data_IF_034879515062
#
_entry.id   IF_034879515062
#
_cell.length_a   1.000
_cell.length_b   1.000
_cell.length_c   1.000
_cell.angle_alpha   90.00
_cell.angle_beta   90.00
_cell.angle_gamma   90.00
#
_symmetry.space_group_name_H-M   'P 1'
#
loop_
_entity.id
_entity.type
_entity.pdbx_description
1 polymer ?
#
# COMPACT_ATOMS: atom_id res chain seq x y z
N UNK A 1 32.47 -28.61 -11.49
CA UNK A 1 31.18 -28.19 -12.40
C UNK A 1 30.64 -26.87 -12.29
N UNK A 2 31.18 -25.74 -13.13
CA UNK A 2 30.97 -24.29 -13.32
C UNK A 2 29.06 -24.47 -13.56
N UNK A 3 28.38 -24.09 -12.65
CA UNK A 3 27.11 -23.91 -12.56
C UNK A 3 27.00 -22.54 -13.54
N UNK A 4 26.67 -22.44 -14.95
CA UNK A 4 26.49 -21.37 -15.38
C UNK A 4 24.92 -20.61 -15.25
N UNK A 5 25.32 -20.09 -14.36
CA UNK A 5 23.58 -19.33 -14.23
C UNK A 5 23.32 -18.42 -15.25
N UNK A 6 22.29 -19.06 -16.05
CA UNK A 6 21.73 -18.54 -17.05
C UNK A 6 21.65 -17.16 -16.95
N UNK A 7 21.77 -16.29 -17.36
CA UNK A 7 21.36 -14.76 -17.65
C UNK A 7 20.02 -14.54 -18.18
N UNK A 8 19.66 -15.54 -18.74
CA UNK A 8 17.99 -15.84 -19.52
C UNK A 8 17.20 -15.66 -18.07
N UNK A 9 16.75 -16.25 -17.75
CA UNK A 9 16.56 -17.26 -16.23
C UNK A 9 15.58 -15.89 -15.58
N UNK A 10 16.98 -15.04 -14.97
CA UNK A 10 16.98 -13.95 -14.32
C UNK A 10 15.99 -12.80 -15.21
N UNK A 11 16.25 -12.27 -16.74
CA UNK A 11 15.66 -12.13 -17.46
C UNK A 11 13.98 -12.22 -17.39
N UNK A 12 13.39 -13.99 -17.30
CA UNK A 12 12.08 -13.86 -17.14
C UNK A 12 12.02 -13.98 -16.21
N UNK A 13 12.60 -13.62 -14.83
CA UNK A 13 12.05 -13.45 -13.43
C UNK A 13 11.93 -12.17 -13.20
N UNK A 14 12.21 -11.11 -14.01
CA UNK A 14 12.35 -9.90 -13.72
C UNK A 14 11.40 -9.64 -15.21
N UNK A 15 11.35 -10.33 -16.00
CA UNK A 15 9.27 -9.95 -16.94
C UNK A 15 8.44 -10.39 -16.40
N UNK A 16 8.58 -11.32 -15.63
CA UNK A 16 7.46 -11.76 -15.07
C UNK A 16 7.05 -10.62 -13.68
N UNK A 17 7.83 -10.64 -12.81
CA UNK A 17 7.52 -9.64 -11.89
C UNK A 17 7.61 -8.14 -12.65
N UNK A 18 7.18 -7.80 -14.13
CA UNK A 18 6.65 -6.72 -14.66
C UNK A 18 5.79 -6.68 -14.99
N UNK A 19 5.41 -7.77 -15.35
CA UNK A 19 3.85 -7.91 -15.73
C UNK A 19 2.70 -7.08 -15.15
N UNK A 20 2.65 -7.30 -13.59
CA UNK A 20 1.85 -6.77 -13.06
C UNK A 20 1.57 -4.77 -13.78
N UNK A 21 2.70 -4.15 -14.10
CA UNK A 21 2.90 -3.02 -14.36
C UNK A 21 2.09 -3.02 -15.75
N UNK A 22 2.15 -3.82 -16.86
CA UNK A 22 1.05 -3.73 -17.70
C UNK A 22 -0.53 -3.80 -17.48
N UNK A 23 -0.48 -4.67 -16.58
CA UNK A 23 -2.42 -5.03 -16.69
C UNK A 23 -2.33 -3.91 -16.14
N UNK A 24 -2.15 -2.68 -15.33
CA UNK A 24 -2.38 -1.76 -14.74
C UNK A 24 -2.72 -0.65 -15.65
N UNK A 25 -2.22 -0.75 -16.53
CA UNK A 25 -2.35 0.08 -17.78
C UNK A 25 -3.67 0.00 -18.58
N UNK A 26 -4.32 -0.69 -18.80
CA UNK A 26 -5.12 -1.35 -19.59
C UNK A 26 -6.71 -0.58 -19.03
N UNK A 27 -7.11 -0.74 -18.32
CA UNK A 27 -8.09 -0.10 -17.84
C UNK A 27 -7.63 1.55 -17.52
N UNK A 28 -8.29 2.27 -18.93
CA UNK A 28 -8.24 3.53 -18.82
C UNK A 28 -9.29 4.33 -18.46
N UNK A 29 -9.66 5.13 -17.09
CA UNK A 29 -10.56 5.81 -16.48
C UNK A 29 -11.53 6.10 -17.50
N UNK A 30 -12.96 5.43 -17.72
CA UNK A 30 -14.00 5.56 -18.03
C UNK A 30 -14.47 6.70 -17.80
N UNK A 31 -14.78 7.58 -18.99
CA UNK A 31 -15.32 9.37 -19.07
C UNK A 31 -16.31 9.04 -18.27
N UNK A 32 -16.94 9.60 -16.97
CA UNK A 32 -18.66 9.23 -16.79
C UNK A 32 -18.70 9.15 -15.40
N UNK A 33 -17.58 9.60 -14.20
CA UNK A 33 -17.54 9.79 -12.50
C UNK A 33 -17.85 11.61 -13.18
N UNK A 34 -18.77 11.85 -12.19
CA UNK A 34 -19.31 13.21 -12.64
C UNK A 34 -18.72 14.14 -11.92
N UNK A 35 -18.55 13.81 -10.03
CA UNK A 35 -17.77 14.76 -9.18
C UNK A 35 -16.07 13.77 -8.76
N UNK A 36 -15.90 14.49 -9.19
CA UNK A 36 -13.82 14.38 -9.12
C UNK A 36 -13.68 15.39 -8.24
N UNK A 37 -13.00 14.77 -6.47
CA UNK A 37 -12.62 15.83 -5.65
C UNK A 37 -11.37 15.56 -5.96
N UNK A 38 -10.77 16.71 -5.73
CA UNK A 38 -9.37 17.24 -5.38
C UNK A 38 -8.80 17.26 -4.26
N UNK A 39 -8.08 16.75 -3.20
CA UNK A 39 -7.33 16.84 -2.13
C UNK A 39 -5.88 16.41 -1.81
N UNK A 40 -5.60 17.97 -1.34
CA UNK A 40 -4.11 18.17 -1.13
C UNK A 40 -3.48 18.16 0.04
N UNK A 41 -3.22 16.80 1.08
CA UNK A 41 -2.78 16.91 2.38
C UNK A 41 -1.56 17.09 2.80
N UNK A 42 -0.67 17.54 3.61
CA UNK A 42 0.36 17.42 4.12
C UNK A 42 0.92 16.56 5.58
N UNK A 43 1.19 14.82 5.48
CA UNK A 43 1.70 14.20 6.56
C UNK A 43 3.17 14.24 6.79
N UNK A 44 3.35 14.20 7.88
CA UNK A 44 4.16 13.19 8.86
C UNK A 44 4.60 12.09 9.49
N UNK A 45 5.28 11.10 8.82
CA UNK A 45 5.35 9.87 8.62
C UNK A 45 6.54 9.54 10.26
N UNK A 46 6.43 8.73 11.08
CA UNK A 46 7.81 8.51 11.84
C UNK A 46 7.19 6.51 11.76
N UNK A 47 8.65 6.30 11.33
CA UNK A 47 8.64 4.89 11.18
C UNK A 47 9.94 4.39 11.87
N UNK A 48 9.75 3.53 12.76
CA UNK A 48 10.76 2.63 13.51
C UNK A 48 10.44 0.75 13.01
N UNK A 49 11.63 0.59 12.66
CA UNK A 49 11.76 -1.12 12.39
C UNK A 49 13.21 -1.79 13.39
N UNK A 50 12.98 -3.28 13.32
CA UNK A 50 13.80 -3.51 13.99
C UNK A 50 13.88 -4.73 13.12
N UNK A 51 14.83 -5.35 12.50
CA UNK A 51 15.21 -6.90 11.78
C UNK A 51 16.35 -7.34 12.53
N UNK A 52 15.58 -8.87 13.06
CA UNK A 52 16.34 -9.87 13.33
C UNK A 52 16.97 -11.13 11.96
N UNK A 53 18.63 -11.23 11.80
CA UNK A 53 18.58 -12.09 11.03
C UNK A 53 18.90 -13.67 12.37
N UNK A 54 17.87 -14.36 11.20
CA UNK A 54 18.56 -15.86 12.00
C UNK A 54 19.14 -16.95 10.70
N UNK A 55 19.56 -18.07 11.41
CA UNK A 55 20.12 -18.92 10.86
C UNK A 55 19.38 -19.89 9.78
N UNK A 56 19.96 -20.54 8.42
CA UNK A 56 19.31 -21.00 7.06
C UNK A 56 18.68 -19.66 6.26
N UNK A 57 19.08 -18.36 6.22
CA UNK A 57 18.55 -17.41 5.46
C UNK A 57 17.21 -16.56 6.01
N UNK A 58 16.54 -16.87 7.08
CA UNK A 58 15.67 -16.34 7.42
C UNK A 58 16.04 -15.00 8.10
N UNK A 59 15.10 -13.79 8.16
CA UNK A 59 14.92 -12.88 9.46
C UNK A 59 13.39 -12.66 9.71
N UNK A 60 13.51 -12.19 10.86
CA UNK A 60 11.94 -11.37 11.55
C UNK A 60 12.15 -10.19 11.30
N UNK A 61 11.09 -9.72 11.41
CA UNK A 61 10.99 -8.18 11.54
C UNK A 61 9.72 -7.21 12.17
N UNK A 62 10.00 -6.18 13.20
CA UNK A 62 8.65 -5.46 13.29
C UNK A 62 8.68 -4.39 13.16
N UNK A 63 7.84 -3.75 12.28
CA UNK A 63 7.70 -2.26 11.69
C UNK A 63 6.70 -1.63 12.08
N UNK A 64 7.14 0.19 13.02
CA UNK A 64 6.12 0.54 13.29
C UNK A 64 5.91 1.80 12.33
N UNK A 65 4.52 2.34 12.15
CA UNK A 65 5.04 3.38 11.24
C UNK A 65 3.39 4.31 11.68
N UNK A 66 3.67 5.45 12.37
CA UNK A 66 2.52 6.14 12.25
C UNK A 66 2.57 7.63 11.29
N UNK A 67 1.16 8.36 11.36
CA UNK A 67 0.99 8.91 10.36
C UNK A 67 0.30 10.29 11.11
N UNK A 68 0.75 11.50 11.13
CA UNK A 68 0.28 12.66 11.40
C UNK A 68 -0.54 13.55 9.80
N UNK A 69 -1.45 13.96 9.99
CA UNK A 69 -1.71 14.75 8.60
C UNK A 69 -1.49 16.36 9.55
N UNK A 70 -0.78 16.77 9.27
CA UNK A 70 -0.61 18.49 9.45
C UNK A 70 -1.29 19.29 8.92
N UNK A 71 -1.90 19.03 7.82
CA UNK A 71 -3.14 19.96 6.72
C UNK A 71 -3.79 19.12 6.09
N UNK A 72 -5.32 19.11 5.89
CA UNK A 72 -6.19 18.80 5.09
C UNK A 72 -6.80 19.64 4.80
N UNK A 73 -7.56 21.06 3.59
CA UNK A 73 -8.12 21.28 3.55
C UNK A 73 -9.43 21.09 3.57
N UNK A 74 -9.66 20.06 3.33
CA UNK A 74 -11.54 19.66 3.55
C UNK A 74 -11.82 18.87 5.30
N UNK A 75 -10.50 18.66 5.99
CA UNK A 75 -10.84 18.42 7.26
C UNK A 75 -10.10 19.18 8.42
N UNK A 76 -10.89 19.28 9.76
CA UNK A 76 -10.63 19.88 10.68
C UNK A 76 -8.97 19.74 10.79
N UNK A 77 -7.97 20.21 10.96
CA UNK A 77 -6.21 19.71 11.33
C UNK A 77 -6.52 18.83 12.98
N UNK A 78 -7.45 18.77 13.52
CA UNK A 78 -8.09 18.31 14.95
C UNK A 78 -7.41 17.18 15.60
N UNK A 79 -6.61 16.19 14.58
CA UNK A 79 -6.16 14.85 14.92
C UNK A 79 -4.77 14.74 14.54
N UNK A 80 -4.19 15.49 15.85
CA UNK A 80 -2.44 14.95 16.08
C UNK A 80 -1.86 13.87 15.54
N UNK A 81 -2.65 12.97 15.32
CA UNK A 81 -2.64 11.39 15.20
C UNK A 81 -3.81 10.68 14.62
N UNK A 82 -3.08 10.75 13.22
CA UNK A 82 -4.42 10.41 12.42
C UNK A 82 -4.78 8.38 12.07
N UNK A 83 -2.99 7.89 11.75
CA UNK A 83 -2.91 5.99 11.93
C UNK A 83 -1.67 5.48 12.40
N UNK A 84 -1.81 4.14 12.53
CA UNK A 84 -0.67 3.53 12.58
C UNK A 84 -0.65 2.37 11.90
N UNK A 85 0.36 1.56 11.47
CA UNK A 85 0.52 0.42 11.24
C UNK A 85 1.77 -0.15 11.84
N UNK A 86 1.33 -1.73 12.27
CA UNK A 86 2.11 -2.35 12.92
C UNK A 86 2.45 -3.45 11.76
N UNK A 87 3.53 -3.86 11.67
CA UNK A 87 3.58 -5.17 10.55
C UNK A 87 4.47 -5.91 11.18
N UNK A 88 4.40 -7.22 11.38
CA UNK A 88 5.26 -8.79 11.19
C UNK A 88 5.33 -9.08 10.26
N UNK A 89 6.98 -9.02 10.17
CA UNK A 89 7.44 -9.71 8.78
C UNK A 89 8.24 -11.06 9.29
N UNK A 90 8.30 -12.01 7.86
CA UNK A 90 9.03 -13.19 8.54
C UNK A 90 10.13 -13.57 7.35
N UNK A 91 10.79 -13.13 6.60
CA UNK A 91 11.29 -13.10 5.96
C UNK A 91 12.32 -14.46 5.07
N UNK A 92 12.24 -14.44 3.79
CA UNK A 92 13.52 -16.09 3.89
C UNK A 92 14.46 -15.48 2.44
N UNK A 93 15.47 -15.98 2.94
CA UNK A 93 16.79 -15.77 1.07
C UNK A 93 16.87 -16.71 0.56
N UNK A 94 16.01 -16.69 -0.37
CA UNK A 94 15.86 -18.00 -0.97
C UNK A 94 16.90 -18.08 -2.48
N UNK A 95 17.60 -16.97 -2.90
CA UNK A 95 18.69 -16.87 -3.30
C UNK A 95 19.55 -15.88 -3.15
N UNK A 96 20.85 -15.84 -3.13
CA UNK A 96 22.34 -15.44 -3.38
C UNK A 96 23.25 -15.72 -3.92
N UNK A 97 23.32 -15.07 -5.17
CA UNK A 97 24.44 -15.45 -6.32
C UNK A 97 25.42 -13.80 -6.64
N UNK A 98 26.50 -14.33 -7.02
CA UNK A 98 27.45 -13.25 -7.22
C UNK A 98 28.04 -14.17 -9.15
N UNK A 99 27.70 -13.22 -9.85
CA UNK A 99 28.23 -13.17 -10.91
C UNK A 99 29.95 -13.34 -10.94
N UNK A 100 30.68 -14.56 -11.38
CA UNK A 100 31.99 -14.23 -11.58
C UNK A 100 32.52 -13.49 -12.28
N UNK A 101 32.19 -13.23 -13.24
CA UNK A 101 32.37 -12.46 -14.49
C UNK A 101 32.34 -11.04 -14.74
N UNK A 102 31.71 -10.32 -13.93
CA UNK A 102 30.68 -8.61 -13.64
C UNK A 102 31.26 -8.47 -11.97
N UNK A 103 31.26 -9.13 -11.12
CA UNK A 103 31.24 -8.78 -10.04
C UNK A 103 29.26 -8.74 -9.47
N UNK A 104 28.65 -8.82 -10.31
CA UNK A 104 27.12 -8.84 -10.14
C UNK A 104 26.37 -9.38 -9.34
N UNK A 105 26.18 -8.81 -7.82
CA UNK A 105 25.05 -10.15 -6.78
C UNK A 105 23.59 -9.66 -7.06
N UNK A 106 23.15 -10.87 -7.45
CA UNK A 106 21.71 -11.30 -7.33
C UNK A 106 20.98 -11.51 -5.96
N UNK A 107 19.77 -10.98 -5.28
CA UNK A 107 19.31 -11.55 -4.18
C UNK A 107 17.50 -12.04 -5.09
N UNK A 108 17.19 -12.86 -4.50
CA UNK A 108 15.70 -13.19 -4.44
C UNK A 108 15.36 -13.29 -2.75
N UNK A 109 14.02 -12.96 -2.59
CA UNK A 109 13.53 -13.21 -1.16
C UNK A 109 12.53 -12.83 -0.61
N UNK A 110 11.70 -13.94 -0.28
CA UNK A 110 10.19 -14.16 0.20
C UNK A 110 9.93 -13.60 1.46
N UNK A 111 8.89 -12.70 1.61
CA UNK A 111 8.49 -12.52 2.76
C UNK A 111 7.01 -12.45 3.38
N UNK A 112 6.86 -12.92 3.99
CA UNK A 112 4.96 -13.74 4.39
C UNK A 112 5.25 -12.57 5.76
N UNK A 113 3.95 -11.55 5.73
CA UNK A 113 3.53 -10.98 6.63
C UNK A 113 2.46 -10.62 6.98
N UNK A 114 1.83 -9.91 8.12
CA UNK A 114 1.02 -9.25 8.83
C UNK A 114 1.00 -7.91 8.95
N UNK A 115 0.23 -6.99 8.69
CA UNK A 115 -0.28 -5.28 9.58
C UNK A 115 -1.12 -5.17 9.69
N UNK A 116 -1.57 -4.96 11.09
CA UNK A 116 -2.60 -3.82 11.75
C UNK A 116 -2.60 -2.64 11.27
N UNK A 117 -3.56 -2.32 10.80
CA UNK A 117 -3.79 -0.74 10.98
C UNK A 117 -4.73 -0.26 11.83
N UNK A 118 -4.42 0.44 12.18
CA UNK A 118 -5.59 1.54 13.25
C UNK A 118 -5.57 3.08 12.39
N UNK A 119 -6.97 3.16 12.43
CA UNK A 119 -7.54 4.32 12.15
C UNK A 119 -7.80 5.35 13.47
N UNK A 120 -7.34 6.30 13.84
CA UNK A 120 -7.95 7.26 15.02
C UNK A 120 -8.82 8.10 14.48
N UNK A 121 -8.92 8.56 13.19
CA UNK A 121 -9.56 9.38 13.08
C UNK A 121 -10.86 8.97 12.58
N UNK A 122 -10.86 7.66 12.26
CA UNK A 122 -12.21 7.18 11.98
C UNK A 122 -13.06 6.57 13.57
N UNK A 123 -11.89 6.22 14.39
CA UNK A 123 -12.33 6.25 16.07
C UNK A 123 -13.01 7.33 16.53
N UNK A 124 -12.52 8.50 16.53
CA UNK A 124 -12.86 9.89 16.56
C UNK A 124 -14.43 10.32 16.13
N UNK A 125 -14.29 10.15 15.13
CA UNK A 125 -15.33 9.68 13.70
C UNK A 125 -17.03 9.37 14.41
N UNK A 126 -16.73 8.28 15.01
CA UNK A 126 -17.27 7.42 15.60
C UNK A 126 -17.98 7.43 16.73
N UNK A 127 -16.72 7.84 17.45
CA UNK A 127 -16.91 8.30 19.35
C UNK A 127 -18.44 9.69 19.11
N UNK A 128 -17.88 11.05 18.12
CA UNK A 128 -19.14 11.72 18.07
C UNK A 128 -20.16 11.80 17.36
N UNK A 129 -20.40 10.82 16.77
CA UNK A 129 -21.65 10.13 16.09
C UNK A 129 -22.61 9.51 17.18
N UNK A 130 -22.22 8.83 18.39
CA UNK A 130 -22.76 8.09 19.41
C UNK A 130 -23.01 6.98 18.63
N UNK A 131 -22.22 6.18 17.96
CA UNK A 131 -22.16 5.04 17.46
C UNK A 131 -21.54 3.69 18.70
N UNK A 132 -22.59 3.06 18.74
CA UNK A 132 -22.03 1.53 19.74
C UNK A 132 -20.70 1.27 19.61
N UNK A 133 -20.17 1.59 20.99
CA UNK A 133 -18.26 0.97 20.53
C UNK A 133 -17.70 -0.42 20.11
N UNK A 134 -19.16 -1.19 19.53
CA UNK A 134 -18.25 -2.65 18.68
C UNK A 134 -18.42 -1.91 16.99
N UNK A 135 -18.84 -0.94 16.61
CA UNK A 135 -18.70 -0.34 15.48
C UNK A 135 -17.94 0.63 15.13
N UNK A 136 -17.73 1.26 15.98
CA UNK A 136 -16.42 2.03 15.99
C UNK A 136 -14.97 1.19 16.00
N UNK A 137 -14.69 0.25 16.75
CA UNK A 137 -13.77 -0.60 16.85
C UNK A 137 -13.57 -1.25 15.22
N UNK A 138 -14.35 -1.49 14.94
CA UNK A 138 -14.18 -2.45 13.88
C UNK A 138 -13.96 -1.80 12.35
N UNK A 139 -14.14 -0.27 12.19
CA UNK A 139 -13.53 1.11 11.57
C UNK A 139 -12.61 0.66 11.56
N UNK A 140 -11.82 0.86 12.70
CA UNK A 140 -10.82 1.74 13.50
C UNK A 140 -9.96 0.37 12.81
N UNK A 141 -9.87 -0.68 12.86
CA UNK A 141 -8.79 -2.02 13.01
C UNK A 141 -8.95 -2.76 11.37
N UNK A 142 -7.96 -2.58 10.67
CA UNK A 142 -7.89 -3.41 9.44
C UNK A 142 -6.40 -4.36 9.47
N UNK A 143 -6.97 -5.52 8.79
CA UNK A 143 -6.15 -6.62 9.21
C UNK A 143 -5.89 -7.36 7.72
N UNK A 144 -4.18 -7.15 7.70
CA UNK A 144 -3.95 -7.23 6.04
C UNK A 144 -2.73 -8.21 6.02
N UNK A 145 -3.07 -9.25 6.18
CA UNK A 145 -1.85 -10.40 5.98
C UNK A 145 -1.44 -10.15 4.41
N UNK A 146 -0.20 -10.66 4.06
CA UNK A 146 0.57 -10.33 2.69
C UNK A 146 1.41 -11.38 2.82
N UNK A 147 1.78 -11.66 1.02
CA UNK A 147 2.77 -12.69 0.86
C UNK A 147 3.84 -11.21 -0.08
N UNK A 148 4.88 -11.30 0.02
CA UNK A 148 6.19 -10.36 -1.01
C UNK A 148 7.23 -11.36 -1.47
N UNK A 149 7.30 -11.05 -2.55
CA UNK A 149 8.48 -11.73 -3.50
C UNK A 149 9.23 -10.45 -3.83
N UNK A 150 11.11 -10.27 -3.82
CA UNK A 150 11.40 -9.13 -3.76
C UNK A 150 12.82 -9.68 -4.81
N UNK A 151 13.08 -9.26 -5.60
CA UNK A 151 14.22 -9.54 -6.62
C UNK A 151 15.60 -8.35 -6.31
N UNK A 152 16.56 -8.50 -6.05
CA UNK A 152 17.49 -7.50 -6.39
C UNK A 152 18.89 -7.70 -7.32
N UNK A 153 19.37 -6.54 -7.38
CA UNK A 153 20.78 -6.72 -8.37
C UNK A 153 21.08 -5.65 -7.59
N UNK A 154 22.79 -6.08 -7.62
CA UNK A 154 23.95 -4.89 -6.53
C UNK A 154 24.69 -4.84 -7.82
N UNK A 155 25.55 -3.67 -8.22
CA UNK A 155 26.35 -3.37 -9.50
C UNK A 155 27.48 -2.44 -9.09
N UNK A 156 28.14 -2.06 -8.45
CA UNK A 156 29.19 -1.19 -8.17
C UNK A 156 28.60 -0.74 -7.18
N UNK A 157 28.14 0.69 -6.68
CA UNK A 157 27.60 1.06 -5.95
C UNK A 157 25.99 1.49 -5.75
N UNK A 158 25.61 0.70 -6.86
CA UNK A 158 23.93 0.55 -7.03
C UNK A 158 23.56 -0.31 -6.46
N UNK A 159 22.18 -0.47 -5.80
CA UNK A 159 21.84 -1.64 -6.31
C UNK A 159 20.24 -0.91 -6.35
N UNK A 160 19.52 -2.06 -7.16
CA UNK A 160 18.52 -2.02 -7.93
C UNK A 160 17.02 -3.21 -7.25
N UNK A 161 16.23 -2.71 -6.75
CA UNK A 161 15.10 -3.81 -6.61
C UNK A 161 13.77 -3.88 -7.08
N UNK A 162 12.98 -5.00 -7.09
CA UNK A 162 11.66 -5.11 -7.46
C UNK A 162 11.27 -5.77 -6.22
N UNK A 163 10.25 -4.98 -6.25
CA UNK A 163 9.03 -5.97 -4.86
C UNK A 163 7.43 -6.10 -5.49
N UNK A 164 6.98 -7.58 -5.15
CA UNK A 164 5.65 -7.70 -5.89
C UNK A 164 5.29 -7.95 -4.46
N UNK A 165 3.55 -7.20 -3.60
CA UNK A 165 3.39 -7.75 -2.69
C UNK A 165 1.52 -8.08 -2.78
N UNK A 166 1.41 -9.52 -2.91
CA UNK A 166 0.04 -9.43 -2.68
C UNK A 166 -0.59 -9.15 -1.60
N UNK A 167 -1.66 -8.72 -1.04
CA UNK A 167 -2.24 -8.41 0.16
C UNK A 167 -3.52 -8.40 0.17
N UNK A 168 -4.10 -9.05 1.23
CA UNK A 168 -5.46 -9.11 1.62
C UNK A 168 -5.92 -7.85 2.78
N UNK A 169 -6.94 -7.29 2.49
CA UNK A 169 -6.89 -6.48 3.46
C UNK A 169 -8.86 -6.81 3.90
N UNK A 170 -8.59 -7.23 4.92
CA UNK A 170 -10.20 -7.94 6.00
C UNK A 170 -10.62 -6.47 6.41
N UNK A 171 -12.12 -6.40 5.57
CA UNK A 171 -12.42 -5.14 6.12
C UNK A 171 -14.42 -5.59 7.21
N UNK A 172 -13.47 -5.27 8.44
CA UNK A 172 -15.16 -6.31 9.22
C UNK A 172 -16.30 -4.70 9.45
N UNK A 173 -15.91 -3.72 8.74
CA UNK A 173 -17.20 -2.86 8.33
C UNK A 173 -18.61 -3.03 8.08
N UNK A 174 -18.23 -4.45 6.77
CA UNK A 174 -19.39 -4.96 6.22
C UNK A 174 -20.88 -5.11 6.64
N UNK A 175 -20.28 -5.90 7.93
CA UNK A 175 -21.73 -6.66 8.91
C UNK A 175 -22.78 -5.26 9.23
N UNK A 176 -22.26 -4.92 9.91
CA UNK A 176 -22.79 -3.61 11.10
C UNK A 176 -23.82 -2.57 10.41
N UNK A 177 -23.49 -2.12 9.10
CA UNK A 177 -24.38 -1.17 8.72
C UNK A 177 -25.70 -1.69 8.16
N UNK A 178 -26.18 -2.90 8.37
CA UNK A 178 -27.20 -3.59 7.60
C UNK A 178 -28.75 -3.05 8.01
N UNK A 179 -28.28 -2.50 9.43
CA UNK A 179 -29.50 -2.31 10.13
C UNK A 179 -30.24 -0.81 10.20
N UNK A 180 -29.59 -0.12 9.23
CA UNK A 180 -30.29 1.24 9.06
C UNK A 180 -30.53 1.81 7.63
N UNK A 181 -29.78 0.99 6.86
CA UNK A 181 -29.77 1.00 5.43
C UNK A 181 -30.62 -0.10 4.82
N UNK A 182 -31.10 -0.15 3.78
CA UNK A 182 -32.21 -0.96 3.07
C UNK A 182 -30.81 -2.39 2.80
N UNK A 183 -30.97 -3.56 3.32
CA UNK A 183 -30.24 -4.84 3.91
C UNK A 183 -29.49 -5.36 2.65
N UNK A 184 -30.49 -5.25 1.94
CA UNK A 184 -29.73 -6.03 0.46
C UNK A 184 -29.16 -5.04 0.07
N UNK A 185 -28.56 -3.88 0.13
CA UNK A 185 -28.19 -2.92 -0.89
C UNK A 185 -26.57 -3.48 -0.27
N UNK A 186 -26.62 -2.89 1.47
CA UNK A 186 -25.63 -3.00 2.12
C UNK A 186 -24.84 -4.19 2.21
N UNK A 187 -24.74 -5.19 1.66
CA UNK A 187 -24.36 -6.81 1.49
C UNK A 187 -23.59 -6.70 0.37
N UNK A 188 -24.05 -6.38 -0.62
CA UNK A 188 -23.58 -6.38 -1.88
C UNK A 188 -22.40 -5.45 -2.08
N UNK A 189 -22.47 -4.17 -1.68
CA UNK A 189 -21.69 -2.99 -2.12
C UNK A 189 -20.20 -2.90 -1.80
N UNK A 190 -19.86 -3.82 0.09
CA UNK A 190 -18.83 -3.74 0.02
C UNK A 190 -18.34 -5.57 0.39
N UNK A 191 -17.03 -5.53 -0.48
CA UNK A 191 -16.11 -6.44 -0.45
C UNK A 191 -15.70 -7.14 1.26
N UNK A 192 -15.97 -7.59 1.60
CA UNK A 192 -15.22 -7.60 3.02
C UNK A 192 -13.35 -8.34 2.87
N UNK A 193 -12.90 -8.38 1.78
CA UNK A 193 -11.74 -8.59 1.27
C UNK A 193 -11.27 -8.09 0.10
N UNK A 194 -10.44 -6.72 0.14
CA UNK A 194 -9.94 -6.00 -0.44
C UNK A 194 -8.47 -6.66 -1.02
N UNK A 195 -8.13 -7.44 -2.30
CA UNK A 195 -7.03 -7.91 -2.44
C UNK A 195 -6.35 -6.86 -3.24
N UNK A 196 -5.07 -7.03 -3.04
CA UNK A 196 -4.35 -5.44 -3.80
C UNK A 196 -2.93 -6.68 -4.26
N UNK A 197 -2.71 -5.77 -5.49
CA UNK A 197 -0.86 -6.10 -5.16
C UNK A 197 -0.19 -4.88 -5.81
N UNK A 198 0.33 -4.79 -5.02
CA UNK A 198 1.21 -3.73 -4.95
C UNK A 198 2.86 -3.89 -5.59
N UNK A 199 3.33 -3.06 -6.47
CA UNK A 199 4.57 -3.32 -7.15
C UNK A 199 5.24 -2.21 -7.16
N UNK A 200 6.77 -1.96 -6.20
CA UNK A 200 7.74 -1.29 -5.83
C UNK A 200 9.24 -1.11 -6.67
N UNK A 201 9.38 -0.73 -7.23
CA UNK A 201 11.09 -0.31 -8.27
C UNK A 201 11.73 0.72 -7.30
N UNK A 202 12.70 -0.08 -7.13
CA UNK A 202 13.85 0.67 -5.87
C UNK A 202 15.20 0.97 -6.27
N UNK A 203 16.03 2.09 -6.56
CA UNK A 203 17.09 2.57 -6.92
C UNK A 203 18.09 2.86 -5.72
N UNK A 204 19.09 2.35 -4.95
CA UNK A 204 19.75 2.89 -3.97
C UNK A 204 21.31 2.63 -4.38
N UNK A 205 21.90 4.61 -4.04
CA UNK A 205 23.37 4.84 -4.79
C UNK A 205 24.53 4.33 -2.90
N UNK A 206 24.86 4.08 -2.90
CA UNK A 206 26.00 4.45 -1.96
C UNK A 206 27.19 4.95 -2.38
N UNK A 207 27.36 6.42 -0.94
CA UNK A 207 28.65 6.88 -1.54
C UNK A 207 29.48 6.50 -0.67
N UNK A 208 30.59 6.54 -2.00
CA UNK A 208 31.85 5.95 -1.55
C UNK A 208 32.70 6.08 -0.54
N UNK A 209 32.89 5.37 0.33
CA UNK A 209 33.48 6.10 1.68
C UNK A 209 33.05 6.68 2.67
N UNK A 210 31.59 6.70 2.04
CA UNK A 210 30.27 7.76 3.27
C UNK A 210 29.45 6.35 4.03
N UNK A 211 28.87 6.36 4.98
CA UNK A 211 27.67 5.98 5.49
C UNK A 211 26.28 6.42 5.10
N UNK A 212 26.37 6.82 4.18
CA UNK A 212 25.34 7.49 3.34
C UNK A 212 25.19 6.46 2.37
N UNK A 213 23.61 6.45 1.58
CA UNK A 213 22.95 5.98 0.80
C UNK A 213 21.99 7.23 0.23
N UNK A 214 22.05 7.37 -1.26
CA UNK A 214 20.64 8.08 -1.35
C UNK A 214 19.63 6.89 -1.91
N UNK A 215 18.37 7.30 -1.96
CA UNK A 215 17.69 6.54 -2.62
C UNK A 215 16.45 7.00 -3.42
N UNK A 216 16.11 5.99 -4.25
CA UNK A 216 14.20 6.63 -4.81
C UNK A 216 13.54 5.02 -5.30
N UNK A 217 12.25 5.52 -5.35
CA UNK A 217 11.46 4.36 -5.70
C UNK A 217 10.04 5.08 -5.89
N UNK A 218 9.54 4.08 -6.79
CA UNK A 218 8.07 4.53 -7.27
C UNK A 218 7.50 2.83 -7.22
N UNK A 219 5.86 2.99 -7.13
CA UNK A 219 5.49 2.31 -5.82
C UNK A 219 4.01 2.08 -6.93
N UNK A 220 3.32 1.40 -7.05
CA UNK A 220 2.05 1.15 -7.52
C UNK A 220 1.49 0.22 -6.89
N UNK A 221 -0.14 0.63 -6.59
CA UNK A 221 -0.82 -0.64 -6.27
C UNK A 221 -2.49 -0.43 -6.86
N UNK A 222 -2.67 -1.86 -7.16
CA UNK A 222 -3.78 -2.23 -8.02
C UNK A 222 -5.09 -3.14 -6.98
N UNK A 223 -6.03 -2.97 -7.45
CA UNK A 223 -7.07 -3.24 -6.62
C UNK A 223 -7.35 -4.64 -7.51
N UNK A 224 -7.86 -6.30 -7.08
CA UNK A 224 -7.32 -7.22 -8.12
C UNK A 224 -9.04 -7.79 -7.65
N UNK A 225 -10.21 -7.54 -7.08
CA UNK A 225 -11.09 -7.90 -6.49
C UNK A 225 -12.43 -7.16 -6.27
N UNK A 226 -12.29 -5.50 -7.33
CA UNK A 226 -13.41 -4.87 -6.00
C UNK A 226 -14.84 -5.51 -7.00
N UNK A 227 -15.75 -5.52 -5.98
CA UNK A 227 -16.92 -6.15 -6.04
C UNK A 227 -17.23 -5.61 -7.93
N UNK A 228 -17.98 -6.45 -8.62
CA UNK A 228 -18.65 -6.13 -9.74
C UNK A 228 -19.85 -5.24 -9.18
N UNK A 229 -20.30 -3.46 -8.91
CA UNK A 229 -21.12 -3.13 -8.76
C UNK A 229 -22.61 -3.05 -9.74
N UNK A 230 -23.65 -3.96 -8.30
CA UNK A 230 -24.70 -4.17 -9.48
C UNK A 230 -25.57 -3.32 -9.85
N UNK A 231 -25.14 -1.97 -9.63
CA UNK A 231 -26.00 -0.84 -10.13
C UNK A 231 -25.47 -0.70 -11.58
N UNK A 232 -26.25 -0.22 -12.64
CA UNK A 232 -26.41 0.33 -13.70
C UNK A 232 -26.62 1.66 -13.89
N UNK A 233 -25.82 2.35 -14.94
CA UNK A 233 -26.23 3.51 -15.51
C UNK A 233 -27.84 3.71 -16.16
N UNK A 234 -28.21 4.77 -16.39
CA UNK A 234 -29.88 5.23 -17.00
C UNK A 234 -29.35 4.31 -18.53
N UNK A 235 -28.28 3.96 -19.13
CA UNK A 235 -28.14 3.16 -20.06
C UNK A 235 -27.78 1.60 -19.84
N UNK A 236 -28.50 0.84 -18.26
CA UNK A 236 -28.21 -0.48 -18.08
C UNK A 236 -26.49 -0.84 -17.93
N UNK A 237 -25.49 0.26 -18.54
CA UNK A 237 -23.88 -0.19 -18.29
C UNK A 237 -23.69 -0.25 -17.29
N UNK A 238 -22.60 -1.60 -16.32
CA UNK A 238 -22.54 -1.26 -14.73
C UNK A 238 -21.56 -0.15 -14.41
N UNK A 239 -22.04 0.74 -13.33
CA UNK A 239 -21.45 1.98 -13.40
C UNK A 239 -20.05 1.56 -12.65
N UNK A 240 -19.48 0.86 -12.21
CA UNK A 240 -17.78 0.49 -12.09
C UNK A 240 -17.65 -1.26 -11.49
N UNK A 241 -16.71 -1.74 -12.29
CA UNK A 241 -16.19 -3.41 -11.92
C UNK A 241 -14.72 -3.57 -12.33
N UNK A 242 -14.16 -4.52 -11.49
CA UNK A 242 -12.97 -4.56 -12.31
C UNK A 242 -11.72 -4.27 -11.40
N UNK A 243 -10.73 -4.48 -11.82
CA UNK A 243 -9.48 -4.07 -11.15
C UNK A 243 -8.97 -2.59 -11.88
N UNK A 244 -8.60 -1.56 -10.94
CA UNK A 244 -8.24 -0.75 -11.33
C UNK A 244 -6.64 0.11 -10.20
N UNK A 245 -6.26 0.51 -11.00
CA UNK A 245 -4.70 1.60 -10.00
C UNK A 245 -5.52 2.22 -9.08
N UNK A 246 -5.17 1.89 -7.95
CA UNK A 246 -5.82 2.67 -6.87
C UNK A 246 -4.89 3.60 -6.21
N UNK A 247 -3.60 3.20 -6.12
CA UNK A 247 -2.55 4.01 -5.76
C UNK A 247 -1.48 4.41 -6.40
N UNK A 248 -0.59 5.64 -6.49
CA UNK A 248 0.80 5.70 -6.89
C UNK A 248 1.48 6.51 -6.14
N UNK A 249 2.69 5.75 -5.16
CA UNK A 249 3.79 6.50 -4.89
C UNK A 249 4.79 6.40 -5.07
N UNK A 250 5.76 7.90 -5.09
CA UNK A 250 7.01 8.13 -5.41
C UNK A 250 7.54 8.48 -3.90
N UNK A 251 9.36 8.52 -3.96
CA UNK A 251 9.81 8.60 -2.87
C UNK A 251 11.74 8.92 -3.28
N UNK A 252 12.00 10.10 -2.85
CA UNK A 252 13.40 10.20 -2.45
C UNK A 252 14.28 10.35 -1.41
N UNK A 253 14.87 10.10 -0.88
CA UNK A 253 15.08 10.60 0.53
C UNK A 253 17.27 9.73 0.65
N UNK A 254 17.32 10.29 1.84
CA UNK A 254 18.55 9.92 2.10
C UNK A 254 18.59 9.02 3.44
N UNK A 255 19.68 7.94 3.41
CA UNK A 255 19.54 6.69 4.70
C UNK A 255 21.18 6.82 4.90
N UNK A 256 21.39 7.53 6.58
CA UNK A 256 22.67 7.36 6.94
C UNK A 256 23.05 6.19 8.04
N UNK A 257 23.73 5.41 7.75
CA UNK A 257 24.17 4.16 8.54
C UNK A 257 25.32 5.12 9.54
N UNK A 258 24.37 5.02 11.15
CA UNK A 258 24.59 5.46 11.98
C UNK A 258 26.57 4.10 12.55
N UNK A 259 25.93 3.20 12.50
CA UNK A 259 26.54 1.97 12.93
C UNK A 259 26.10 0.69 12.70
N UNK A 260 27.15 0.01 12.46
CA UNK A 260 26.48 -1.60 12.14
C UNK A 260 24.86 -2.20 12.53
N UNK A 261 24.57 -1.73 13.50
CA UNK A 261 23.53 -1.96 13.84
C UNK A 261 21.89 -0.89 13.24
N UNK A 262 22.56 0.14 13.54
CA UNK A 262 21.63 1.62 13.38
C UNK A 262 21.33 2.60 12.02
N UNK A 263 20.54 2.75 11.68
CA UNK A 263 20.61 3.50 10.68
C UNK A 263 18.86 4.59 10.61
N UNK A 264 19.28 5.91 10.29
CA UNK A 264 18.17 6.92 10.32
C UNK A 264 18.17 7.06 9.14
N UNK A 265 16.76 7.57 8.60
CA UNK A 265 16.62 8.11 6.82
C UNK A 265 15.90 9.30 6.94
N UNK A 266 15.81 10.12 5.66
CA UNK A 266 15.02 11.00 5.59
C UNK A 266 14.78 10.92 4.26
N UNK A 267 13.12 11.25 3.97
CA UNK A 267 12.82 11.24 2.63
C UNK A 267 11.64 11.84 2.42
N UNK A 268 10.92 12.62 1.29
CA UNK A 268 10.11 13.03 0.63
C UNK A 268 8.88 11.58 0.03
N UNK A 269 8.00 11.53 0.27
CA UNK A 269 6.95 11.17 -0.18
C UNK A 269 6.19 11.87 -1.18
N UNK A 270 5.42 11.65 -1.94
CA UNK A 270 4.29 12.55 -3.22
C UNK A 270 3.54 10.71 -2.89
N UNK A 271 2.35 10.63 -2.84
CA UNK A 271 1.54 9.84 -2.73
C UNK A 271 0.18 10.24 -3.55
N UNK A 272 -0.64 9.16 -4.54
CA UNK A 272 -1.54 9.64 -5.32
C UNK A 272 -2.70 8.70 -4.97
N UNK A 273 -3.63 8.76 -4.24
CA UNK A 273 -4.72 8.00 -4.08
C UNK A 273 -6.17 8.24 -4.46
N UNK A 274 -6.58 7.31 -5.36
CA UNK A 274 -8.18 7.22 -5.40
C UNK A 274 -8.95 6.12 -5.07
N UNK A 275 -10.01 6.65 -4.40
CA UNK A 275 -11.30 5.45 -3.50
C UNK A 275 -12.23 6.39 -4.51
N UNK A 276 -13.00 5.01 -4.92
CA UNK A 276 -14.63 4.90 -5.55
C UNK A 276 -15.11 4.80 -4.53
N UNK A 277 -16.32 5.55 -4.54
CA UNK A 277 -17.17 5.64 -3.67
C UNK A 277 -18.91 6.12 -4.06
N UNK A 278 -20.00 5.31 -3.70
CA UNK A 278 -20.97 4.76 -3.70
C UNK A 278 -22.07 5.73 -2.86
N UNK A 279 -22.49 6.47 -3.52
CA UNK A 279 -23.66 7.76 -2.71
C UNK A 279 -25.18 7.14 -3.20
N UNK A 280 -25.59 6.74 -2.46
CA UNK A 280 -26.62 6.55 -2.27
C UNK A 280 -27.84 7.54 -1.83
N UNK A 281 -28.47 8.55 -2.57
CA UNK A 281 -29.13 9.49 -2.32
C UNK A 281 -31.12 9.04 -2.45
N UNK A 282 -31.33 8.96 -1.13
CA UNK A 282 -32.56 8.82 -1.39
C UNK A 282 -33.56 8.97 0.02
N UNK A 283 -34.15 9.56 0.46
CA UNK A 283 -35.40 9.68 1.16
C UNK A 283 -36.36 8.91 0.42
N UNK A 284 -36.98 8.04 0.98
CA UNK A 284 -38.20 7.65 0.65
C UNK A 284 -38.49 6.52 -0.31
N UNK A 285 -38.82 5.68 0.31
CA UNK A 285 -39.90 3.85 -0.48
C UNK A 285 -40.21 4.31 -1.60
N UNK A 286 -40.60 5.07 -2.55
CA UNK A 286 -41.13 4.68 -3.94
C UNK A 286 -40.77 5.15 -4.82
N UNK A 287 -40.04 5.83 -4.94
CA UNK A 287 -39.35 6.20 -6.42
C UNK A 287 -37.99 6.58 -6.44
N UNK A 288 -37.28 5.72 -7.49
CA UNK A 288 -35.85 5.92 -8.24
C UNK A 288 -35.11 6.33 -6.91
N UNK A 289 -34.03 5.38 -6.52
CA UNK A 289 -32.88 5.61 -5.98
C UNK A 289 -31.93 6.81 -6.73
N UNK A 290 -31.58 7.54 -6.39
CA UNK A 290 -30.03 8.61 -7.44
C UNK A 290 -28.97 7.62 -6.76
N UNK A 291 -28.69 6.71 -7.53
CA UNK A 291 -26.97 6.42 -7.11
C UNK A 291 -26.33 7.17 -8.08
N UNK A 292 -25.08 7.77 -6.70
CA UNK A 292 -24.32 8.70 -7.72
C UNK A 292 -22.77 8.38 -7.19
N UNK A 293 -22.01 7.86 -7.95
CA UNK A 293 -20.75 7.64 -8.55
C UNK A 293 -19.89 8.53 -7.53
N UNK A 294 -19.14 8.80 -6.78
CA UNK A 294 -18.08 9.87 -6.63
C UNK A 294 -16.72 9.30 -6.44
N UNK A 295 -15.98 10.26 -7.41
CA UNK A 295 -14.10 9.58 -7.23
C UNK A 295 -13.54 10.73 -6.39
N UNK A 296 -12.86 10.37 -4.95
CA UNK A 296 -12.11 11.03 -4.01
C UNK A 296 -10.39 10.95 -4.83
N UNK A 297 -10.17 12.15 -4.95
CA UNK A 297 -8.52 11.78 -5.23
C UNK A 297 -7.82 12.73 -4.38
N UNK A 298 -6.63 11.72 -3.85
CA UNK A 298 -6.41 12.11 -2.70
C UNK A 298 -4.84 12.14 -2.82
N UNK A 299 -4.08 13.62 -2.57
CA UNK A 299 -2.50 14.03 -3.24
C UNK A 299 -1.89 14.11 -1.95
N UNK A 300 -1.21 13.22 -1.70
CA UNK A 300 -0.29 13.44 0.11
C UNK A 300 1.08 13.49 -0.35
N UNK A 301 1.94 15.12 0.22
CA UNK A 301 2.83 15.28 0.57
C UNK A 301 3.09 14.68 1.80
N UNK A 302 4.13 14.17 1.61
CA UNK A 302 4.75 13.18 3.63
C UNK A 302 6.28 13.75 3.47
N UNK A 303 6.63 14.17 4.87
CA UNK A 303 8.08 14.18 5.36
C UNK A 303 7.86 12.92 6.38
N UNK A 304 9.29 11.82 5.78
CA UNK A 304 8.95 10.59 6.25
C UNK A 304 10.38 10.62 7.25
N UNK A 305 10.32 10.36 8.62
CA UNK A 305 11.67 9.85 8.88
C UNK A 305 12.03 8.51 9.73
N UNK A 306 12.46 7.80 9.37
CA UNK A 306 12.74 6.17 9.78
C UNK A 306 14.11 5.74 10.25
N UNK A 307 13.89 5.29 11.41
CA UNK A 307 14.94 4.69 12.40
C UNK A 307 14.56 2.99 12.39
N UNK A 308 15.96 2.41 11.54
CA UNK A 308 15.98 1.05 11.49
C UNK A 308 16.77 0.27 12.50
N UNK A 309 16.97 -0.83 12.88
CA UNK A 309 17.51 -1.27 14.15
C UNK A 309 17.55 -2.95 13.31
N UNK A 310 19.08 -3.60 12.92
CA UNK A 310 19.30 -4.68 12.24
C UNK A 310 20.17 -5.26 13.31
N UNK A 311 19.91 -6.52 13.80
CA UNK A 311 20.49 -7.53 14.90
C UNK A 311 20.88 -8.82 13.66
#
# INVERSE_FOLDING_TARGET
>A
MRRYCNTKWLLVVFALLAVPFSFAQTHQMEAGYPDTTNCHQLELRQEVSWTKKLPAGFDIGIEEELREVLYNPNEDPAAFFSKSYTTLNLGYKMLALQSPNTGYKYGLKLDLGYTLKFNAYSLQKALDKDYSGALAANECLQHRPYVSLSGSVNFGQWKLSLKETYRVNFRLDSVMVADKWNPAISVAEKNPHLMELKSRLRADYSLLGKPIKLFCYGEATATLNEPDCPWTDSEGQALYGGQYLRSAKASVGVRWRIDQMNALSFSYVYYFKQDRDININGKNSSSKQNVELTMERVHTHAIVIAYEINQ
#
